data_IF_568765929264
#
_entry.id   IF_568765929264
#
_cell.length_a   1.000
_cell.length_b   1.000
_cell.length_c   1.000
_cell.angle_alpha   90.00
_cell.angle_beta   90.00
_cell.angle_gamma   90.00
#
_symmetry.space_group_name_H-M   'P 1'
#
loop_
_entity.id
_entity.type
_entity.pdbx_description
1 polymer ?
#
# COMPACT_ATOMS: atom_id res chain seq x y z
N UNK A 1 -13.48 -17.98 -27.15
CA UNK A 1 -13.81 -18.20 -25.71
C UNK A 1 -13.95 -17.39 -25.38
N UNK A 2 -12.64 -15.95 -24.95
CA UNK A 2 -12.61 -15.13 -24.69
C UNK A 2 -13.11 -13.91 -25.09
N UNK A 3 -13.25 -13.62 -26.35
CA UNK A 3 -14.23 -13.21 -27.11
C UNK A 3 -15.99 -13.21 -26.29
N UNK A 4 -16.29 -14.76 -26.56
CA UNK A 4 -17.73 -14.70 -26.06
C UNK A 4 -18.35 -14.30 -24.22
N UNK A 5 -17.28 -14.65 -23.76
CA UNK A 5 -17.16 -14.18 -22.59
C UNK A 5 -17.32 -12.63 -22.14
N UNK A 6 -16.61 -12.11 -23.21
CA UNK A 6 -16.56 -10.21 -22.94
C UNK A 6 -17.35 -10.02 -23.63
N UNK A 7 -18.29 -10.51 -24.72
CA UNK A 7 -19.67 -10.53 -25.34
C UNK A 7 -20.83 -10.18 -24.28
N UNK A 8 -20.65 -11.99 -23.63
CA UNK A 8 -21.77 -11.88 -22.94
C UNK A 8 -22.02 -10.96 -21.39
N UNK A 9 -21.05 -10.86 -20.78
CA UNK A 9 -20.52 -9.70 -19.45
C UNK A 9 -20.71 -8.45 -20.74
N UNK A 10 -20.70 -7.56 -21.41
CA UNK A 10 -21.16 -6.66 -22.59
C UNK A 10 -22.78 -6.70 -22.42
N UNK A 11 -23.32 -7.93 -22.46
CA UNK A 11 -24.68 -7.57 -22.71
C UNK A 11 -25.24 -7.79 -21.35
N UNK A 12 -24.73 -8.20 -20.21
CA UNK A 12 -25.39 -8.42 -19.13
C UNK A 12 -25.35 -7.03 -18.08
N UNK A 13 -24.05 -6.49 -18.86
CA UNK A 13 -23.89 -4.48 -18.28
C UNK A 13 -25.05 -3.70 -18.96
N UNK A 14 -25.22 -4.28 -20.06
CA UNK A 14 -25.95 -3.39 -20.86
C UNK A 14 -27.47 -3.40 -20.80
N UNK A 15 -27.71 -4.54 -20.09
CA UNK A 15 -29.09 -5.19 -19.08
C UNK A 15 -29.38 -4.22 -18.17
N UNK A 16 -27.93 -3.42 -17.15
CA UNK A 16 -28.11 -3.19 -16.09
C UNK A 16 -27.19 -2.18 -15.70
N UNK A 17 -27.85 -0.98 -16.18
CA UNK A 17 -27.43 0.26 -16.22
C UNK A 17 -26.55 0.72 -14.92
N UNK A 18 -27.05 0.44 -13.71
CA UNK A 18 -25.99 0.23 -12.36
C UNK A 18 -24.68 -0.43 -12.36
N UNK A 19 -24.74 -1.43 -12.95
CA UNK A 19 -23.22 -1.91 -12.98
C UNK A 19 -22.26 -0.95 -13.70
N UNK A 20 -21.65 -0.50 -12.79
CA UNK A 20 -20.63 0.38 -13.13
C UNK A 20 -19.11 -0.12 -12.95
N UNK A 21 -18.83 -1.14 -12.24
CA UNK A 21 -17.54 -1.84 -12.05
C UNK A 21 -17.66 -2.97 -11.74
N UNK A 22 -16.48 -3.99 -11.99
CA UNK A 22 -16.47 -5.36 -12.31
C UNK A 22 -15.02 -5.14 -11.60
N UNK A 23 -15.22 -6.18 -10.45
CA UNK A 23 -13.79 -6.71 -9.68
C UNK A 23 -13.42 -8.33 -10.24
N UNK A 24 -11.97 -8.05 -10.53
CA UNK A 24 -10.93 -9.59 -10.73
C UNK A 24 -10.18 -9.27 -9.10
N UNK A 25 -9.84 -10.64 -8.67
CA UNK A 25 -8.52 -10.92 -7.68
C UNK A 25 -7.44 -10.55 -8.21
N UNK A 26 -6.83 -10.01 -8.02
CA UNK A 26 -5.59 -10.40 -8.67
C UNK A 26 -6.03 -9.90 -10.38
N UNK A 27 -6.53 -9.24 -10.34
CA UNK A 27 -6.82 -8.44 -12.24
C UNK A 27 -5.64 -7.87 -12.50
N UNK A 28 -4.42 -7.45 -11.91
CA UNK A 28 -3.21 -6.67 -12.60
C UNK A 28 -2.69 -7.70 -12.84
N UNK A 29 -2.37 -8.51 -12.51
CA UNK A 29 -1.35 -10.04 -13.16
C UNK A 29 -1.99 -10.69 -13.85
N UNK A 30 -2.98 -11.48 -13.86
CA UNK A 30 -3.54 -12.61 -14.26
C UNK A 30 -4.87 -12.07 -15.44
N UNK A 31 -6.11 -11.76 -15.28
CA UNK A 31 -6.86 -11.66 -16.11
C UNK A 31 -7.29 -10.12 -16.71
N UNK A 32 -6.46 -9.58 -16.27
CA UNK A 32 -6.20 -8.01 -16.77
C UNK A 32 -5.42 -7.95 -17.88
N UNK A 33 -4.27 -8.79 -18.31
CA UNK A 33 -3.39 -8.92 -19.44
C UNK A 33 -4.64 -9.29 -20.18
N UNK A 34 -5.27 -10.35 -20.21
CA UNK A 34 -6.28 -10.59 -21.35
C UNK A 34 -7.58 -10.07 -21.67
N UNK A 35 -7.98 -9.55 -20.81
CA UNK A 35 -8.83 -8.54 -21.10
C UNK A 35 -8.85 -7.38 -21.46
N UNK A 36 -7.84 -6.64 -21.11
CA UNK A 36 -6.44 -5.99 -21.67
C UNK A 36 -6.29 -6.08 -23.39
N UNK A 37 -5.96 -7.01 -23.82
CA UNK A 37 -5.44 -7.41 -24.71
C UNK A 37 -6.58 -7.83 -25.72
N UNK A 38 -7.54 -8.34 -25.19
CA UNK A 38 -8.91 -8.20 -26.00
C UNK A 38 -9.70 -6.98 -26.14
N UNK A 39 -9.61 -5.96 -25.39
CA UNK A 39 -10.11 -4.73 -26.19
C UNK A 39 -9.22 -3.99 -26.89
N UNK A 40 -7.94 -4.01 -26.60
CA UNK A 40 -7.17 -3.66 -27.49
C UNK A 40 -7.36 -4.01 -28.75
N UNK A 41 -7.28 -5.23 -29.28
CA UNK A 41 -7.49 -5.89 -30.54
C UNK A 41 -8.30 -5.31 -31.10
N UNK A 42 -9.75 -4.98 -30.57
CA UNK A 42 -11.19 -4.12 -30.58
C UNK A 42 -10.95 -2.88 -30.97
N UNK A 43 -9.83 -2.38 -30.97
CA UNK A 43 -9.84 -0.60 -30.89
C UNK A 43 -10.61 0.21 -31.66
N UNK A 44 -11.00 0.15 -32.74
CA UNK A 44 -12.21 -0.17 -33.99
C UNK A 44 -13.72 0.75 -33.08
N UNK A 45 -13.94 -0.53 -32.17
CA UNK A 45 -15.54 -0.47 -31.38
C UNK A 45 -15.04 -0.08 -30.52
N UNK A 46 -13.76 0.55 -29.69
CA UNK A 46 -13.99 0.70 -28.18
C UNK A 46 -12.21 1.62 -28.05
N UNK A 47 -12.71 2.56 -27.22
CA UNK A 47 -12.00 3.27 -26.37
C UNK A 47 -11.37 2.54 -25.14
N UNK A 48 -10.58 2.74 -24.75
CA UNK A 48 -9.97 2.20 -23.44
C UNK A 48 -9.22 3.38 -22.74
N UNK A 49 -9.11 3.32 -21.42
CA UNK A 49 -8.08 4.27 -20.34
C UNK A 49 -8.11 3.22 -19.26
N UNK A 50 -5.95 3.29 -18.99
CA UNK A 50 -5.89 2.67 -18.25
C UNK A 50 -5.23 3.48 -17.16
N UNK A 51 -5.42 3.20 -15.47
CA UNK A 51 -4.43 3.84 -14.67
C UNK A 51 -4.13 2.16 -14.47
N UNK A 52 -2.67 2.73 -14.90
CA UNK A 52 -1.14 2.09 -14.57
C UNK A 52 -0.31 2.58 -13.73
N UNK A 53 0.16 2.13 -12.79
CA UNK A 53 2.04 2.79 -12.27
C UNK A 53 2.50 1.77 -11.54
N UNK A 54 4.11 1.29 -11.52
CA UNK A 54 4.84 0.59 -11.38
C UNK A 54 4.17 -0.55 -11.78
N UNK A 55 4.49 -1.27 -12.85
CA UNK A 55 3.43 -2.51 -13.49
C UNK A 55 2.33 -2.82 -12.85
N UNK A 56 1.26 -1.99 -12.22
CA UNK A 56 0.29 -2.31 -11.68
C UNK A 56 -0.77 -1.68 -12.27
N UNK A 57 -2.28 -2.43 -13.16
CA UNK A 57 -3.00 -1.93 -13.79
C UNK A 57 -4.34 -2.03 -12.34
N UNK A 58 -4.51 -0.92 -11.69
CA UNK A 58 -5.18 -0.68 -10.90
C UNK A 58 -6.79 0.01 -11.80
N UNK A 59 -6.98 0.60 -12.81
CA UNK A 59 -8.19 0.24 -13.66
C UNK A 59 -8.46 0.30 -14.66
N UNK A 60 -8.91 -0.87 -15.51
CA UNK A 60 -9.50 -0.58 -17.16
C UNK A 60 -10.73 0.09 -17.01
N UNK A 61 -10.70 1.47 -17.80
CA UNK A 61 -11.88 2.11 -18.28
C UNK A 61 -12.06 1.61 -19.95
N UNK A 62 -13.59 1.26 -20.14
CA UNK A 62 -13.77 1.06 -21.59
C UNK A 62 -14.74 1.69 -21.84
N UNK A 63 -14.79 2.06 -23.24
CA UNK A 63 -16.29 3.31 -23.22
C UNK A 63 -16.12 2.46 -25.09
N UNK A 64 -17.42 2.51 -25.39
CA UNK A 64 -18.24 2.62 -26.44
C UNK A 64 -18.69 3.61 -27.25
N UNK A 65 -17.93 4.75 -27.97
CA UNK A 65 -18.44 5.82 -28.50
C UNK A 65 -17.59 6.34 -27.06
N UNK A 66 -18.38 7.34 -26.89
CA UNK A 66 -17.91 8.73 -25.44
C UNK A 66 -18.64 8.00 -24.35
N UNK A 67 -19.54 7.16 -24.51
CA UNK A 67 -20.26 6.65 -23.03
C UNK A 67 -19.11 5.05 -22.73
N UNK A 68 -19.13 5.74 -21.34
CA UNK A 68 -18.58 4.23 -20.39
C UNK A 68 -19.00 2.96 -20.42
N UNK A 69 -18.74 2.15 -20.78
CA UNK A 69 -19.24 0.85 -20.83
C UNK A 69 -18.87 0.28 -19.59
N UNK A 70 -18.07 0.18 -19.06
CA UNK A 70 -17.50 -0.66 -17.69
C UNK A 70 -16.36 -0.55 -17.26
N UNK A 71 -15.92 -0.42 -16.07
CA UNK A 71 -14.59 -0.07 -15.05
C UNK A 71 -14.09 -1.81 -14.80
N UNK A 72 -13.22 -1.88 -15.16
CA UNK A 72 -12.89 -2.97 -14.54
C UNK A 72 -11.39 -2.68 -13.62
N UNK A 73 -11.59 -3.33 -11.97
CA UNK A 73 -10.61 -3.49 -11.47
C UNK A 73 -10.26 -4.41 -10.56
N UNK A 74 -8.79 -4.36 -9.80
CA UNK A 74 -8.49 -5.06 -9.00
C UNK A 74 -9.05 -5.03 -7.58
N UNK A 75 -9.52 -6.07 -6.93
CA UNK A 75 -9.59 -5.94 -5.90
C UNK A 75 -8.87 -6.40 -4.72
N UNK A 76 -7.73 -6.96 -5.14
CA UNK A 76 -6.56 -6.86 -3.89
C UNK A 76 -5.74 -5.84 -4.02
N UNK A 77 -6.38 -4.68 -4.36
CA UNK A 77 -5.65 -3.14 -4.21
C UNK A 77 -6.64 -2.61 -2.79
N UNK A 78 -7.81 -2.89 -2.51
CA UNK A 78 -8.69 -2.55 -1.49
C UNK A 78 -8.41 -3.63 -0.83
N UNK A 79 -8.23 -5.35 -0.46
CA UNK A 79 -8.08 -5.97 -0.05
C UNK A 79 -6.95 -6.92 0.06
N UNK A 80 -5.75 -6.55 -0.07
CA UNK A 80 -4.47 -7.35 0.34
C UNK A 80 -4.11 -8.38 0.47
N UNK A 81 -5.34 -9.29 0.44
CA UNK A 81 -4.98 -10.69 0.84
C UNK A 81 -5.46 -11.32 -0.14
N UNK A 82 -5.40 -13.25 0.15
CA UNK A 82 -5.61 -14.29 -0.66
C UNK A 82 -7.05 -14.38 -0.53
N UNK A 83 -7.66 -15.07 -2.00
CA UNK A 83 -9.49 -14.84 -1.91
C UNK A 83 -9.67 -16.00 -0.93
N UNK A 84 -9.29 -17.21 -0.37
CA UNK A 84 -9.32 -18.14 0.68
C UNK A 84 -9.38 -16.95 1.84
N UNK A 85 -8.72 -16.97 2.24
CA UNK A 85 -8.26 -16.12 3.84
C UNK A 85 -9.91 -15.05 3.68
N UNK A 86 -9.82 -14.07 3.03
CA UNK A 86 -10.57 -13.18 2.34
C UNK A 86 -12.07 -13.66 2.90
N UNK A 87 -12.47 -14.95 2.01
CA UNK A 87 -13.63 -15.64 2.23
C UNK A 87 -13.83 -15.68 3.93
N UNK A 88 -12.78 -16.60 4.20
CA UNK A 88 -12.88 -17.07 6.16
C UNK A 88 -13.51 -16.15 6.54
N UNK A 89 -12.44 -14.90 6.53
CA UNK A 89 -12.70 -13.73 6.95
C UNK A 89 -13.91 -12.48 7.32
N UNK A 90 -14.85 -12.84 5.97
CA UNK A 90 -15.54 -11.39 5.15
C UNK A 90 -16.85 -12.45 5.20
N UNK A 91 -16.99 -13.81 4.98
CA UNK A 91 -17.91 -14.19 3.99
C UNK A 91 -17.89 -15.36 4.47
N UNK A 92 -17.44 -15.88 6.18
CA UNK A 92 -17.58 -17.50 6.11
C UNK A 92 -18.76 -18.47 5.88
N UNK A 93 -19.94 -18.04 5.78
CA UNK A 93 -21.30 -18.55 5.56
C UNK A 93 -21.53 -18.95 4.05
N UNK A 94 -20.90 -18.08 2.87
CA UNK A 94 -20.42 -18.95 1.85
C UNK A 94 -19.82 -20.10 1.45
N UNK A 95 -19.26 -20.32 2.16
CA UNK A 95 -18.52 -21.66 2.37
C UNK A 95 -16.80 -21.33 1.72
N UNK A 96 -15.94 -22.67 1.89
CA UNK A 96 -14.58 -22.32 1.82
C UNK A 96 -14.41 -22.28 0.30
N UNK A 97 -13.01 -21.60 -0.30
CA UNK A 97 -12.51 -21.70 -1.68
C UNK A 97 -12.16 -23.16 -1.69
N UNK A 98 -12.77 -23.65 -3.09
CA UNK A 98 -12.38 -24.83 -3.50
C UNK A 98 -10.79 -25.34 -3.67
N UNK A 99 -10.31 -26.28 -4.08
CA UNK A 99 -8.73 -26.53 -4.62
C UNK A 99 -9.40 -27.27 -5.85
N UNK A 100 -8.05 -26.92 -6.88
CA UNK A 100 -7.89 -27.62 -8.02
C UNK A 100 -6.77 -28.36 -8.49
N UNK A 101 -5.84 -28.87 -8.71
CA UNK A 101 -4.53 -29.27 -8.93
C UNK A 101 -4.13 -28.42 -10.20
N UNK A 102 -3.92 -27.35 -10.21
CA UNK A 102 -3.45 -26.40 -11.34
C UNK A 102 -2.27 -27.10 -11.81
N UNK A 103 -1.50 -27.67 -11.69
CA UNK A 103 -0.14 -28.51 -12.43
C UNK A 103 -0.70 -29.73 -13.32
N UNK A 104 -1.76 -30.86 -12.71
CA UNK A 104 -2.28 -31.27 -13.84
C UNK A 104 -3.29 -31.01 -14.92
N UNK A 105 -3.46 -29.67 -15.01
CA UNK A 105 -4.52 -29.32 -16.17
C UNK A 105 -3.91 -28.33 -17.18
N UNK A 106 -4.20 -29.13 -18.28
CA UNK A 106 -3.37 -28.45 -19.69
C UNK A 106 -4.97 -28.19 -21.10
N UNK A 107 -4.25 -27.92 -21.72
CA UNK A 107 -5.23 -27.68 -22.78
C UNK A 107 -5.68 -28.52 -23.32
N UNK A 108 -5.47 -29.61 -23.05
CA UNK A 108 -5.76 -31.14 -23.70
C UNK A 108 -7.18 -32.27 -22.89
N UNK A 109 -6.51 -31.77 -21.47
CA UNK A 109 -7.27 -32.18 -20.18
C UNK A 109 -8.47 -31.47 -19.73
N UNK A 110 -8.35 -29.93 -20.02
CA UNK A 110 -9.37 -29.28 -19.41
C UNK A 110 -10.69 -29.21 -19.61
N UNK A 111 -11.27 -30.12 -20.70
CA UNK A 111 -12.78 -30.26 -20.65
C UNK A 111 -12.89 -31.50 -20.19
N UNK A 112 -12.07 -32.37 -19.87
CA UNK A 112 -12.20 -33.60 -19.10
C UNK A 112 -12.62 -33.42 -17.97
N UNK A 113 -12.48 -32.08 -16.89
CA UNK A 113 -12.35 -31.70 -15.84
C UNK A 113 -13.37 -30.62 -15.72
N UNK A 114 -14.49 -30.40 -16.71
CA UNK A 114 -15.21 -29.56 -17.19
C UNK A 114 -16.39 -28.83 -15.89
N UNK A 115 -17.26 -29.83 -15.59
CA UNK A 115 -18.28 -29.69 -14.83
C UNK A 115 -17.68 -29.51 -12.96
N UNK A 116 -16.53 -30.05 -12.55
CA UNK A 116 -15.11 -29.41 -11.41
C UNK A 116 -15.13 -28.02 -11.69
N UNK A 117 -14.35 -27.69 -12.69
CA UNK A 117 -13.74 -26.24 -12.98
C UNK A 117 -15.05 -25.38 -12.93
N UNK A 118 -16.23 -25.65 -13.28
CA UNK A 118 -17.59 -24.87 -13.37
C UNK A 118 -17.83 -24.77 -11.97
N UNK A 119 -17.65 -25.90 -11.33
CA UNK A 119 -18.35 -25.84 -9.82
C UNK A 119 -16.97 -24.94 -9.41
N UNK A 120 -15.82 -24.95 -9.44
CA UNK A 120 -14.84 -24.48 -8.55
C UNK A 120 -14.65 -23.03 -8.77
N UNK A 121 -15.22 -22.51 -10.27
CA UNK A 121 -15.03 -21.42 -10.81
C UNK A 121 -16.37 -20.38 -9.96
N UNK A 122 -17.49 -21.20 -10.24
CA UNK A 122 -18.53 -20.73 -9.71
C UNK A 122 -18.36 -20.00 -8.09
N UNK A 123 -17.91 -21.17 -7.29
CA UNK A 123 -17.99 -20.70 -6.08
C UNK A 123 -16.57 -19.36 -5.70
N UNK A 124 -15.36 -19.60 -6.65
CA UNK A 124 -14.54 -18.22 -6.29
C UNK A 124 -15.29 -17.16 -6.83
N UNK A 125 -16.24 -16.88 -7.91
CA UNK A 125 -17.01 -15.63 -8.16
C UNK A 125 -17.83 -15.16 -7.01
N UNK A 126 -18.59 -16.45 -6.39
CA UNK A 126 -19.21 -16.10 -5.30
C UNK A 126 -18.95 -15.16 -4.60
N UNK A 127 -17.66 -16.14 -4.20
CA UNK A 127 -17.17 -15.93 -2.53
C UNK A 127 -16.31 -14.29 -3.00
N UNK A 128 -16.01 -14.03 -4.65
CA UNK A 128 -15.05 -12.51 -4.61
C UNK A 128 -16.60 -11.43 -4.58
N UNK A 129 -17.63 -12.07 -4.74
CA UNK A 129 -18.81 -11.32 -4.85
C UNK A 129 -19.35 -10.25 -3.48
N UNK A 130 -19.37 -11.83 -2.62
CA UNK A 130 -19.72 -11.74 -1.17
C UNK A 130 -18.67 -10.72 0.04
N UNK A 131 -17.45 -11.16 -0.76
CA UNK A 131 -16.23 -10.65 0.01
C UNK A 131 -16.49 -8.84 -0.47
N UNK A 132 -16.31 -8.35 -1.68
CA UNK A 132 -16.49 -7.19 -1.94
C UNK A 132 -18.34 -6.33 -1.41
N UNK A 133 -18.98 -6.89 -1.31
CA UNK A 133 -20.23 -6.96 -0.55
C UNK A 133 -20.31 -6.10 0.66
N UNK A 134 -19.32 -7.28 1.09
CA UNK A 134 -19.23 -6.92 2.61
C UNK A 134 -18.43 -5.97 3.03
N UNK A 135 -17.16 -5.41 1.93
CA UNK A 135 -16.43 -4.70 2.11
C UNK A 135 -17.18 -3.19 1.87
N UNK A 136 -18.02 -3.07 1.29
CA UNK A 136 -18.92 -2.10 0.97
C UNK A 136 -19.74 -1.77 1.88
N UNK A 137 -20.53 -2.70 2.07
CA UNK A 137 -21.40 -2.33 3.43
C UNK A 137 -20.98 -1.99 4.75
N UNK A 138 -19.42 -2.54 5.17
CA UNK A 138 -18.55 -2.28 6.58
C UNK A 138 -18.56 -0.68 5.99
N UNK A 139 -18.03 -0.40 4.95
CA UNK A 139 -17.21 1.15 4.96
C UNK A 139 -18.22 2.38 4.36
N UNK A 140 -19.63 1.86 3.70
CA UNK A 140 -20.68 2.64 3.62
C UNK A 140 -21.63 2.76 5.30
N UNK A 141 -21.40 1.74 5.82
CA UNK A 141 -22.61 1.51 7.02
C UNK A 141 -21.39 2.76 8.27
N UNK A 142 -20.33 2.83 8.47
CA UNK A 142 -19.14 2.67 8.89
C UNK A 142 -18.88 4.36 9.02
N UNK A 143 -18.17 4.30 7.86
CA UNK A 143 -17.78 5.42 7.06
C UNK A 143 -18.24 6.75 5.90
N UNK A 144 -19.49 5.78 5.68
CA UNK A 144 -20.70 6.62 4.79
C UNK A 144 -19.52 6.77 3.45
N UNK A 145 -18.71 5.66 3.47
CA UNK A 145 -17.67 5.43 1.37
C UNK A 145 -18.45 4.53 1.07
N UNK A 146 -18.33 4.89 -0.29
CA UNK A 146 -18.19 3.49 -1.62
C UNK A 146 -16.99 3.21 -1.41
N UNK A 147 -16.84 2.51 -1.72
CA UNK A 147 -15.53 1.59 -2.30
C UNK A 147 -15.12 1.70 -3.65
N UNK A 148 -16.46 1.81 -4.45
CA UNK A 148 -16.34 2.47 -5.75
C UNK A 148 -15.59 3.56 -6.27
N UNK A 149 -15.33 4.53 -5.31
CA UNK A 149 -15.32 5.66 -5.44
C UNK A 149 -13.72 5.88 -4.74
N UNK A 150 -12.72 4.73 -4.46
CA UNK A 150 -11.58 4.98 -3.87
C UNK A 150 -10.89 3.39 -3.82
N UNK A 151 -10.05 3.64 -4.95
CA UNK A 151 -9.51 2.38 -5.88
C UNK A 151 -8.54 1.75 -4.55
N UNK A 152 -7.71 2.36 -3.76
CA UNK A 152 -7.13 1.41 -2.79
C UNK A 152 -7.23 1.37 -1.45
N UNK A 153 -7.00 0.69 -0.39
CA UNK A 153 -6.58 0.48 0.84
C UNK A 153 -6.01 1.54 1.66
N UNK A 154 -5.08 1.97 0.88
CA UNK A 154 -4.06 3.06 1.53
C UNK A 154 -5.38 4.04 0.78
N UNK A 155 -5.87 4.97 0.10
CA UNK A 155 -6.25 5.83 -0.40
C UNK A 155 -7.85 5.76 0.02
N UNK A 156 -8.33 4.70 0.85
CA UNK A 156 -9.20 4.94 1.81
C UNK A 156 -9.06 5.10 3.20
N UNK A 157 -7.84 4.32 3.85
CA UNK A 157 -7.73 4.68 4.99
C UNK A 157 -7.45 6.11 5.02
N UNK A 158 -7.04 7.00 4.09
CA UNK A 158 -6.29 8.30 3.99
C UNK A 158 -7.72 8.96 3.90
N UNK A 159 -8.68 8.60 3.10
CA UNK A 159 -10.03 9.58 2.98
C UNK A 159 -10.87 9.40 4.34
N UNK A 160 -10.87 8.01 5.13
CA UNK A 160 -11.46 8.13 6.54
C UNK A 160 -10.53 9.05 7.57
N UNK A 161 -9.14 9.22 7.84
CA UNK A 161 -8.49 10.23 8.18
C UNK A 161 -8.99 10.78 8.03
N UNK A 162 -8.85 11.89 6.44
CA UNK A 162 -9.40 13.21 6.23
C UNK A 162 -10.36 13.71 7.00
N UNK A 163 -11.72 12.43 6.99
CA UNK A 163 -12.92 13.08 6.97
C UNK A 163 -13.19 13.22 8.95
N UNK A 164 -12.29 12.27 9.43
CA UNK A 164 -13.23 11.80 10.21
C UNK A 164 -12.02 12.46 11.70
N UNK A 165 -11.12 12.79 11.38
CA UNK A 165 -9.73 12.79 12.41
C UNK A 165 -8.88 13.51 12.45
N UNK A 166 -8.26 13.79 11.25
CA UNK A 166 -7.68 14.80 11.24
C UNK A 166 -8.35 16.48 11.37
N UNK A 167 -7.50 17.22 12.26
CA UNK A 167 -7.37 18.38 12.70
C UNK A 167 -6.91 19.27 11.54
N UNK A 168 -7.27 19.60 10.70
CA UNK A 168 -6.28 20.88 9.43
C UNK A 168 -6.07 21.62 9.43
N UNK A 169 -6.80 22.36 10.91
CA UNK A 169 -6.72 23.73 11.45
C UNK A 169 -4.98 23.59 12.13
N UNK A 170 -5.35 22.87 12.62
CA UNK A 170 -3.98 22.53 13.78
C UNK A 170 -2.93 21.91 12.85
N UNK A 171 -3.31 20.96 12.01
CA UNK A 171 -2.29 20.04 11.49
C UNK A 171 -2.52 20.25 9.66
N UNK A 172 -2.50 20.83 9.22
CA UNK A 172 -2.22 21.08 7.96
C UNK A 172 -1.27 20.26 6.92
N UNK A 173 -2.06 19.38 6.08
CA UNK A 173 -0.79 18.29 5.44
C UNK A 173 -0.24 19.62 4.50
N UNK A 174 1.03 19.49 4.67
CA UNK A 174 2.11 20.46 3.63
C UNK A 174 2.33 19.54 2.75
N UNK A 175 2.15 19.40 1.58
CA UNK A 175 2.66 19.21 0.09
C UNK A 175 4.48 19.72 0.24
N UNK A 176 5.20 18.69 0.14
CA UNK A 176 6.83 19.64 0.17
C UNK A 176 6.72 19.89 -1.32
N UNK A 177 8.12 20.40 -1.13
CA UNK A 177 8.58 21.13 -3.02
C UNK A 177 9.29 20.14 -3.57
N UNK A 178 9.84 19.80 -4.49
CA UNK A 178 10.68 18.85 -5.30
C UNK A 178 12.05 18.51 -4.43
N UNK A 179 12.81 19.82 -3.91
CA UNK A 179 14.05 20.13 -2.95
C UNK A 179 13.78 19.65 -1.56
N UNK A 180 12.51 19.73 -1.34
CA UNK A 180 12.36 19.46 -0.21
C UNK A 180 12.38 17.97 0.52
N UNK A 181 11.38 17.20 -0.70
CA UNK A 181 11.46 16.11 -1.26
C UNK A 181 12.50 15.01 -0.91
N UNK A 182 12.91 15.96 -2.53
CA UNK A 182 14.63 14.70 -2.52
C UNK A 182 15.51 15.08 -1.48
N UNK A 183 16.00 16.07 -1.06
CA UNK A 183 16.52 15.96 0.47
C UNK A 183 16.11 14.66 1.59
N UNK A 184 14.79 15.14 2.05
CA UNK A 184 14.28 14.18 3.00
C UNK A 184 14.46 12.83 2.73
N UNK A 185 13.66 12.72 1.43
CA UNK A 185 13.64 11.42 1.09
C UNK A 185 15.22 10.34 1.01
N UNK A 186 16.14 11.17 1.00
CA UNK A 186 17.68 10.72 1.21
C UNK A 186 17.46 9.82 2.69
N UNK A 187 16.83 10.56 3.70
CA UNK A 187 16.65 9.96 4.84
C UNK A 187 15.44 8.82 5.01
N UNK A 188 15.00 8.44 3.90
CA UNK A 188 13.81 7.60 3.80
C UNK A 188 14.14 5.93 3.66
N UNK A 189 14.05 5.35 4.97
CA UNK A 189 14.68 3.95 4.94
C UNK A 189 13.66 2.88 5.19
N UNK A 190 13.86 2.02 4.57
CA UNK A 190 12.96 0.80 5.31
C UNK A 190 13.22 0.20 6.75
N UNK A 191 12.44 -0.91 6.70
CA UNK A 191 12.95 -1.36 7.91
C UNK A 191 13.76 -2.38 8.10
N UNK A 192 14.40 -2.44 9.41
CA UNK A 192 16.11 -3.65 9.33
C UNK A 192 15.77 -4.63 9.43
N UNK A 193 16.89 -5.35 8.42
CA UNK A 193 16.72 -7.05 8.30
C UNK A 193 18.42 -7.50 8.25
N UNK A 194 18.39 -7.93 9.39
CA UNK A 194 19.84 -8.42 9.44
C UNK A 194 20.29 -10.19 9.83
N UNK A 195 20.80 -10.57 8.98
CA UNK A 195 21.59 -11.98 9.60
C UNK A 195 22.73 -12.28 11.10
N UNK A 196 22.76 -11.78 11.95
CA UNK A 196 23.63 -11.81 12.73
C UNK A 196 24.33 -13.08 12.78
N UNK A 197 23.06 -14.03 13.00
CA UNK A 197 23.59 -15.49 13.28
C UNK A 197 23.21 -16.06 12.61
N UNK A 198 23.19 -17.12 11.73
CA UNK A 198 22.67 -17.63 10.32
C UNK A 198 21.96 -19.06 10.60
N UNK A 199 22.38 -19.77 11.82
CA UNK A 199 21.89 -20.60 12.89
C UNK A 199 21.69 -20.50 14.19
N UNK A 200 20.34 -21.00 14.48
CA UNK A 200 20.31 -21.19 16.27
C UNK A 200 18.86 -22.62 16.31
N UNK A 201 19.00 -22.96 17.96
CA UNK A 201 18.25 -23.99 17.87
C UNK A 201 17.22 -23.45 19.23
N UNK A 202 16.39 -23.65 19.84
CA UNK A 202 15.41 -23.31 20.65
C UNK A 202 15.21 -22.09 20.93
N UNK A 203 14.94 -21.13 19.88
CA UNK A 203 14.88 -19.48 20.02
C UNK A 203 13.23 -18.69 20.46
N UNK A 204 13.55 -17.88 20.64
CA UNK A 204 12.34 -17.44 20.74
C UNK A 204 11.91 -16.28 19.83
N UNK A 205 10.46 -15.76 19.65
CA UNK A 205 10.32 -15.24 18.67
C UNK A 205 9.37 -13.97 19.04
N UNK A 206 9.79 -12.53 19.04
CA UNK A 206 9.17 -11.71 19.47
C UNK A 206 8.87 -10.34 18.82
N UNK A 207 7.70 -10.27 18.38
CA UNK A 207 7.08 -9.41 17.70
C UNK A 207 6.65 -7.92 18.54
N UNK A 208 6.51 -6.84 17.90
CA UNK A 208 5.92 -5.56 17.66
C UNK A 208 4.67 -5.61 17.70
N UNK A 209 3.29 -5.65 18.56
CA UNK A 209 1.64 -5.32 18.41
C UNK A 209 1.87 -4.34 18.13
N UNK A 210 1.68 -4.00 16.07
CA UNK A 210 1.61 -3.22 15.43
C UNK A 210 2.48 -2.03 15.79
N UNK A 211 3.73 -2.40 15.33
CA UNK A 211 4.77 -1.31 15.71
C UNK A 211 4.42 0.22 14.82
N UNK A 212 4.07 -0.14 13.77
CA UNK A 212 4.23 1.52 13.05
C UNK A 212 2.46 2.31 13.61
N UNK A 213 1.71 1.64 13.81
CA UNK A 213 0.53 1.90 14.53
C UNK A 213 0.60 2.53 16.00
N UNK A 214 1.57 1.68 16.66
CA UNK A 214 1.93 2.78 17.76
C UNK A 214 3.01 3.61 17.76
N UNK A 215 3.98 3.35 17.21
CA UNK A 215 4.93 5.04 16.48
C UNK A 215 3.77 6.26 16.42
N UNK A 216 3.04 5.76 15.38
CA UNK A 216 1.64 7.18 14.47
C UNK A 216 1.14 7.29 15.94
N UNK A 217 1.23 7.14 16.72
CA UNK A 217 -0.01 7.12 18.49
C UNK A 217 0.60 8.15 19.27
N UNK A 218 2.28 7.41 19.63
CA UNK A 218 2.70 7.45 21.28
C UNK A 218 3.66 8.39 20.91
N UNK A 219 4.41 8.73 19.29
CA UNK A 219 5.63 9.80 19.49
C UNK A 219 5.45 11.22 18.73
N UNK A 220 6.02 11.86 19.62
CA UNK A 220 5.51 13.72 18.41
C UNK A 220 6.03 13.42 16.69
N UNK A 221 5.65 14.08 16.30
CA UNK A 221 5.35 14.31 14.94
C UNK A 221 6.14 15.28 13.85
N UNK A 222 7.10 15.36 12.84
CA UNK A 222 7.81 16.23 12.00
C UNK A 222 6.14 16.75 11.25
N UNK A 223 5.65 18.47 11.71
CA UNK A 223 4.64 19.08 11.60
C UNK A 223 4.99 20.28 10.61
N UNK A 224 4.02 21.02 9.45
CA UNK A 224 3.98 21.96 8.88
C UNK A 224 4.87 21.95 8.27
N UNK A 225 5.19 23.27 7.67
CA UNK A 225 6.24 23.76 6.77
C UNK A 225 7.59 23.62 7.51
N UNK A 226 8.37 22.95 6.37
CA UNK A 226 10.07 23.10 7.13
C UNK A 226 10.79 23.94 6.79
N UNK A 227 11.54 24.25 7.63
CA UNK A 227 12.48 25.25 7.40
C UNK A 227 14.14 25.03 7.13
N UNK A 228 14.55 25.17 5.90
CA UNK A 228 16.25 24.84 5.39
C UNK A 228 16.92 25.75 6.61
N UNK A 229 17.85 25.18 7.33
CA UNK A 229 19.05 25.63 7.88
C UNK A 229 20.62 24.98 6.78
N UNK A 230 21.11 25.97 6.60
CA UNK A 230 22.64 25.62 5.67
C UNK A 230 23.82 25.07 6.58
N UNK A 231 23.66 25.46 7.64
CA UNK A 231 24.71 25.27 8.72
C UNK A 231 24.10 24.92 10.07
N UNK A 232 24.80 23.70 10.95
CA UNK A 232 24.07 23.38 12.28
C UNK A 232 25.48 23.00 13.06
N UNK A 233 26.56 24.07 12.61
CA UNK A 233 27.98 23.90 13.54
C UNK A 233 27.61 24.75 14.84
N UNK A 234 27.67 24.32 15.86
CA UNK A 234 27.57 24.69 17.30
C UNK A 234 25.97 24.65 17.82
N UNK A 235 25.26 23.70 16.89
CA UNK A 235 24.10 23.24 17.55
C UNK A 235 24.35 22.63 18.34
N UNK A 236 23.54 22.36 19.72
CA UNK A 236 23.28 20.72 20.30
C UNK A 236 21.93 20.02 19.64
N UNK A 237 22.71 18.78 19.42
CA UNK A 237 22.04 18.08 18.65
C UNK A 237 20.57 17.97 19.09
N UNK A 238 20.34 18.01 20.51
CA UNK A 238 18.88 17.73 21.44
C UNK A 238 17.71 19.16 20.87
N UNK A 239 18.55 19.98 20.25
CA UNK A 239 17.56 21.06 19.52
C UNK A 239 17.21 20.80 18.27
N UNK A 240 17.57 19.79 17.94
CA UNK A 240 16.96 19.49 16.21
C UNK A 240 15.91 18.93 16.13
N UNK A 241 14.98 19.44 15.19
CA UNK A 241 14.09 18.24 15.28
C UNK A 241 13.50 18.15 13.72
N UNK A 242 14.47 17.03 12.79
CA UNK A 242 13.69 16.93 11.69
C UNK A 242 14.61 16.17 10.73
N UNK A 243 14.32 16.45 9.55
CA UNK A 243 15.92 15.59 8.53
C UNK A 243 17.18 16.29 8.20
N UNK A 244 18.36 15.48 8.83
CA UNK A 244 19.91 16.40 9.08
C UNK A 244 20.70 15.48 7.94
N UNK A 245 21.03 16.02 7.36
CA UNK A 245 22.62 15.49 6.71
C UNK A 245 23.33 15.55 7.71
N UNK A 246 24.35 14.38 7.74
CA UNK A 246 25.41 14.49 9.46
C UNK A 246 26.21 13.53 8.88
N UNK A 247 27.66 14.31 9.19
CA UNK A 247 28.79 12.99 9.25
C UNK A 247 28.97 12.38 10.40
N UNK A 248 28.64 10.70 10.04
CA UNK A 248 29.10 10.43 11.50
C UNK A 248 30.21 9.33 11.90
N UNK A 249 30.51 8.88 12.97
CA UNK A 249 31.37 7.97 12.98
C UNK A 249 30.91 6.79 14.07
N UNK A 250 30.90 5.89 13.38
CA UNK A 250 29.98 4.06 13.75
C UNK A 250 31.02 3.75 14.96
N UNK A 251 31.50 3.91 16.20
CA UNK A 251 32.51 2.83 16.57
C UNK A 251 32.89 1.14 16.15
N UNK A 252 33.76 0.44 16.27
CA UNK A 252 34.19 -0.48 14.84
C UNK A 252 34.03 -1.77 15.57
N UNK A 253 33.47 -1.22 16.58
CA UNK A 253 33.49 -2.59 18.17
C UNK A 253 32.22 -3.12 18.30
N UNK A 254 31.15 -1.82 18.06
CA UNK A 254 29.71 -2.02 17.76
C UNK A 254 28.78 -3.11 17.45
N UNK A 255 28.38 -4.01 18.03
CA UNK A 255 28.02 -5.31 17.28
C UNK A 255 26.53 -5.41 16.55
N UNK A 256 26.07 -4.50 16.88
CA UNK A 256 25.01 -4.15 15.90
C UNK A 256 24.68 -2.37 15.85
N UNK A 257 25.46 -2.31 14.63
CA UNK A 257 25.38 -0.89 13.95
C UNK A 257 24.11 -0.06 13.85
N UNK A 258 23.86 0.86 14.09
CA UNK A 258 22.20 1.10 14.15
C UNK A 258 21.64 2.11 12.77
N UNK A 259 22.55 2.98 12.53
CA UNK A 259 22.65 4.20 11.21
C UNK A 259 22.67 3.48 9.90
N UNK A 260 20.94 3.72 9.38
CA UNK A 260 21.07 3.01 8.06
C UNK A 260 21.98 3.78 6.87
N UNK A 261 22.19 2.87 5.65
CA UNK A 261 22.82 3.27 4.76
C UNK A 261 23.00 3.00 3.24
N UNK A 262 22.61 3.37 2.06
CA UNK A 262 22.80 3.09 0.96
C UNK A 262 23.84 3.13 0.34
N UNK A 263 24.37 1.92 -0.01
CA UNK A 263 25.92 1.65 -0.51
C UNK A 263 25.53 2.72 -2.06
N UNK A 264 26.72 2.29 -3.43
CA UNK A 264 26.62 2.99 -4.10
C UNK A 264 25.51 2.04 -5.17
N UNK A 265 25.44 0.77 -5.00
CA UNK A 265 24.16 0.08 -5.52
C UNK A 265 22.70 0.11 -5.18
N UNK A 266 22.59 1.35 -4.46
CA UNK A 266 21.09 1.01 -3.18
C UNK A 266 20.90 0.19 -1.97
N UNK A 267 21.93 -0.78 -2.45
CA UNK A 267 21.40 -1.75 -0.96
C UNK A 267 21.37 -1.02 -0.06
N UNK A 268 20.62 -1.32 1.10
CA UNK A 268 20.39 -0.73 2.47
C UNK A 268 21.48 -1.66 3.46
N UNK A 269 22.45 -1.24 3.66
CA UNK A 269 23.40 -1.55 5.03
C UNK A 269 23.20 -0.94 6.20
N UNK A 270 23.84 -1.50 7.30
CA UNK A 270 24.16 -0.89 8.65
C UNK A 270 25.81 -1.17 8.78
N UNK A 271 26.14 0.18 8.40
CA UNK A 271 28.00 0.51 8.44
C UNK A 271 28.54 0.73 10.09
N UNK A 272 29.78 0.10 10.19
CA UNK A 272 30.31 1.27 11.15
C UNK A 272 31.38 2.10 9.98
N UNK A 273 31.99 2.40 10.69
CA UNK A 273 33.43 3.43 10.15
C UNK A 273 32.40 5.24 10.00
N UNK A 274 32.93 6.01 8.81
CA UNK A 274 32.61 7.06 8.41
C UNK A 274 31.65 6.78 7.22
N UNK A 275 31.00 7.80 7.30
CA UNK A 275 29.78 7.83 6.09
C UNK A 275 29.32 9.34 6.75
N UNK A 276 28.65 9.63 5.30
CA UNK A 276 27.34 10.98 5.23
C UNK A 276 26.08 10.37 5.21
N UNK A 277 25.06 10.67 5.90
CA UNK A 277 24.06 10.38 5.17
C UNK A 277 22.99 11.49 5.76
N UNK A 278 21.74 11.33 5.18
CA UNK A 278 20.30 11.89 5.89
C UNK A 278 19.61 11.30 6.97
N UNK A 279 19.24 11.62 7.97
CA UNK A 279 18.68 10.97 9.15
C UNK A 279 17.41 11.50 9.38
N UNK A 280 16.77 11.09 10.12
CA UNK A 280 15.47 11.65 11.24
C UNK A 280 16.96 11.86 12.42
N UNK A 281 16.16 13.69 13.12
CA UNK A 281 17.18 13.86 14.27
C UNK A 281 17.19 12.44 15.39
N UNK A 282 15.49 12.27 15.49
CA UNK A 282 16.04 10.93 16.92
C UNK A 282 16.56 9.72 16.75
N UNK A 283 17.16 9.68 15.38
CA UNK A 283 17.72 8.29 14.94
C UNK A 283 19.23 8.92 15.27
N UNK A 284 19.41 10.08 15.13
CA UNK A 284 21.03 10.66 15.68
C UNK A 284 20.85 10.30 16.81
N UNK A 285 20.13 11.50 17.71
CA UNK A 285 19.84 11.18 19.14
C UNK A 285 20.25 9.63 20.06
N UNK A 286 19.78 8.66 19.25
CA UNK A 286 19.59 7.55 19.66
C UNK A 286 21.12 7.00 19.28
N UNK A 287 21.64 7.00 17.96
CA UNK A 287 22.95 6.65 17.68
C UNK A 287 24.27 7.12 18.48
N UNK A 288 23.91 8.93 18.88
CA UNK A 288 24.70 9.07 20.01
C UNK A 288 24.87 7.96 21.25
N UNK A 289 23.75 7.81 21.40
CA UNK A 289 23.71 7.28 22.97
C UNK A 289 24.42 6.04 22.83
N UNK A 290 24.42 5.42 21.41
CA UNK A 290 25.18 3.97 21.30
C UNK A 290 26.47 4.12 20.91
N UNK A 291 27.00 5.47 21.47
CA UNK A 291 28.63 5.80 20.92
C UNK A 291 29.17 6.22 20.44
N UNK A 292 27.50 6.65 18.66
CA UNK A 292 28.43 7.86 17.42
C UNK A 292 29.23 8.85 18.08
N UNK A 293 29.70 9.23 16.95
CA UNK A 293 30.26 10.49 16.82
C UNK A 293 29.11 11.10 15.68
N UNK A 294 28.66 12.22 15.88
CA UNK A 294 27.74 13.15 14.93
C UNK A 294 28.03 14.58 14.93
N UNK A 295 28.55 14.99 13.62
CA UNK A 295 28.38 16.30 13.19
C UNK A 295 27.48 16.80 12.25
N UNK A 296 25.73 17.38 12.76
CA UNK A 296 25.32 17.97 11.83
C UNK A 296 25.97 18.74 10.99
N UNK A 297 25.12 18.70 9.61
CA UNK A 297 26.24 19.55 8.50
C UNK A 297 24.51 20.63 8.92
N UNK A 298 23.81 20.14 7.95
CA UNK A 298 22.13 21.03 7.35
C UNK A 298 21.41 20.01 7.37
N UNK A 299 20.48 20.94 6.87
CA UNK A 299 18.93 20.40 6.88
C UNK A 299 17.60 20.95 6.98
N UNK A 300 16.72 20.31 6.88
CA UNK A 300 15.00 20.80 7.02
C UNK A 300 15.02 20.41 8.43
N UNK A 301 14.32 21.58 9.58
CA UNK A 301 13.79 21.50 11.07
C UNK A 301 12.70 21.52 10.60
N UNK A 302 11.72 20.55 11.41
CA UNK A 302 10.09 20.94 11.70
C UNK A 302 9.60 21.43 13.15
N UNK A 303 8.56 21.89 12.90
CA UNK A 303 7.76 21.87 14.20
C UNK A 303 7.47 20.70 14.85
N UNK A 304 8.03 20.28 15.82
CA UNK A 304 7.72 19.17 16.88
C UNK A 304 6.16 19.07 17.58
N UNK A 305 5.21 18.47 17.04
CA UNK A 305 3.70 18.91 17.77
C UNK A 305 3.57 17.12 17.77
N UNK A 306 2.18 17.08 18.85
CA UNK A 306 1.65 15.78 19.08
C UNK A 306 1.17 14.95 17.65
N UNK A 307 0.97 13.79 17.72
CA UNK A 307 1.07 13.35 16.47
C UNK A 307 -0.30 13.27 16.69
N UNK A 308 -0.57 13.56 14.91
CA UNK A 308 -2.03 13.85 14.22
C UNK A 308 -2.23 12.60 14.14
N UNK A 309 -1.88 11.19 13.98
CA UNK A 309 -2.45 10.37 14.06
C UNK A 309 -3.23 9.31 15.34
N UNK A 310 -2.97 9.96 17.08
CA UNK A 310 -3.44 9.45 17.47
C UNK A 310 -4.76 9.16 17.74
N UNK A 311 -5.46 10.33 17.46
CA UNK A 311 -7.11 9.38 17.57
C UNK A 311 -7.70 9.04 16.52
N UNK A 312 -6.63 8.66 15.46
CA UNK A 312 -7.54 7.83 13.97
C UNK A 312 -6.52 6.39 15.09
N UNK A 313 -5.37 6.24 15.36
CA UNK A 313 -4.80 4.99 15.65
C UNK A 313 -5.62 4.46 16.84
N UNK A 314 -5.97 5.39 18.01
CA UNK A 314 -6.36 4.55 19.11
C UNK A 314 -7.93 3.83 19.08
N UNK A 315 -8.67 4.91 18.04
CA UNK A 315 -10.00 4.72 17.69
C UNK A 315 -10.04 3.30 17.02
N UNK A 316 -9.20 3.13 16.08
CA UNK A 316 -9.46 1.80 15.67
C UNK A 316 -8.73 0.60 16.32
N UNK A 317 -7.50 0.47 17.21
CA UNK A 317 -7.55 -0.20 17.90
C UNK A 317 -7.54 -0.59 19.20
N UNK A 318 -8.20 0.16 19.96
CA UNK A 318 -9.72 0.16 20.42
C UNK A 318 -11.17 -0.84 20.29
N UNK A 319 -11.51 -0.08 18.88
CA UNK A 319 -12.65 -0.54 18.27
C UNK A 319 -11.99 -2.27 17.84
N UNK A 320 -10.58 -2.83 17.18
CA UNK A 320 -9.93 -3.86 17.11
C UNK A 320 -10.25 -4.60 18.15
N UNK A 321 -9.83 -4.13 19.69
CA UNK A 321 -10.12 -5.15 20.78
C UNK A 321 -11.47 -5.65 21.02
N UNK A 322 -12.14 -4.71 21.10
CA UNK A 322 -13.91 -4.62 20.97
C UNK A 322 -14.42 -5.93 20.50
N UNK A 323 -13.59 -5.46 18.62
CA UNK A 323 -14.21 -6.76 17.51
C UNK A 323 -13.83 -8.37 17.83
N UNK A 324 -12.17 -8.21 18.37
CA UNK A 324 -11.93 -9.62 19.18
C UNK A 324 -12.68 -10.12 20.19
N UNK A 325 -12.96 -8.72 21.42
CA UNK A 325 -13.53 -9.62 21.97
C UNK A 325 -15.04 -10.39 22.12
N UNK A 326 -15.54 -9.87 20.64
CA UNK A 326 -17.12 -10.18 20.92
C UNK A 326 -17.20 -11.02 19.36
N UNK A 327 -15.20 -11.45 19.10
CA UNK A 327 -15.09 -12.67 18.20
C UNK A 327 -15.42 -12.42 16.33
N UNK A 328 -15.77 -11.05 16.44
CA UNK A 328 -15.73 -10.28 15.21
C UNK A 328 -14.32 -10.58 14.07
N UNK A 329 -14.55 -11.69 13.55
CA UNK A 329 -12.85 -12.02 12.70
C UNK A 329 -12.96 -10.98 11.86
N UNK A 330 -14.29 -10.28 10.77
CA UNK A 330 -14.58 -9.36 9.87
C UNK A 330 -13.99 -8.56 10.15
N UNK A 331 -14.27 -7.68 11.58
CA UNK A 331 -13.96 -6.39 11.39
C UNK A 331 -12.42 -6.26 12.73
N UNK A 332 -12.16 -7.23 12.91
CA UNK A 332 -10.88 -7.41 13.85
C UNK A 332 -9.68 -7.07 12.39
N UNK A 333 -10.28 -7.50 11.11
CA UNK A 333 -9.55 -7.64 9.99
C UNK A 333 -9.44 -6.30 9.46
N UNK A 334 -10.47 -5.55 9.27
CA UNK A 334 -10.87 -4.62 8.89
C UNK A 334 -10.14 -3.32 9.19
N UNK A 335 -9.82 -3.76 11.00
CA UNK A 335 -9.79 -2.38 11.79
C UNK A 335 -7.98 -2.62 11.59
N UNK A 336 -7.26 -4.17 11.62
CA UNK A 336 -6.03 -3.59 11.37
C UNK A 336 -5.29 -3.70 9.88
N UNK A 337 -6.30 -3.50 9.23
CA UNK A 337 -6.10 -3.17 7.61
C UNK A 337 -5.37 -1.64 7.59
N UNK A 338 -6.89 -1.45 7.97
CA UNK A 338 -7.06 0.76 8.00
C UNK A 338 -5.95 1.08 9.22
N UNK A 339 -5.31 0.56 9.72
CA UNK A 339 -4.88 0.91 10.78
C UNK A 339 -2.94 0.94 9.86
N UNK A 340 -2.89 -0.48 9.35
CA UNK A 340 -1.53 -0.24 8.44
C UNK A 340 -1.51 0.42 7.57
N UNK A 341 -3.12 0.46 6.56
CA UNK A 341 -2.28 1.07 5.43
C UNK A 341 -2.51 2.61 5.15
N UNK A 342 -2.39 3.68 6.46
CA UNK A 342 -2.29 4.85 6.15
C UNK A 342 -0.55 5.25 5.95
N UNK A 343 0.41 4.92 7.25
CA UNK A 343 1.40 5.10 6.81
C UNK A 343 2.25 5.36 5.94
N UNK A 344 1.78 4.37 5.00
CA UNK A 344 2.27 4.18 3.63
C UNK A 344 1.80 5.28 2.50
N UNK A 345 0.92 6.03 2.66
CA UNK A 345 0.39 6.90 2.74
C UNK A 345 1.41 8.52 1.93
N UNK A 346 1.97 8.60 3.02
CA UNK A 346 2.52 9.49 3.61
C UNK A 346 4.05 9.37 2.66
N UNK A 347 4.26 8.39 2.92
CA UNK A 347 6.07 7.86 2.26
C UNK A 347 6.02 7.48 0.59
N UNK A 348 4.62 7.69 -0.19
CA UNK A 348 4.40 7.43 -1.28
C UNK A 348 5.54 8.43 -2.14
N UNK A 349 6.35 7.56 -2.95
CA UNK A 349 7.38 8.17 -4.01
C UNK A 349 6.75 9.22 -4.93
N UNK A 350 7.12 10.05 -5.27
CA UNK A 350 6.15 11.21 -6.68
C UNK A 350 6.51 10.64 -7.79
N UNK A 351 7.94 10.16 -7.99
CA UNK A 351 8.70 9.37 -9.22
C UNK A 351 7.33 8.07 -9.13
N UNK A 352 7.06 7.69 -10.39
CA UNK A 352 6.54 6.44 -10.94
C UNK A 352 6.51 6.42 -11.79
N UNK A 353 6.91 4.82 -12.78
CA UNK A 353 6.58 4.83 -13.81
C UNK A 353 5.05 4.79 -14.68
N UNK A 354 5.10 5.48 -15.34
CA UNK A 354 4.22 5.75 -16.16
C UNK A 354 4.09 4.32 -17.48
N UNK A 355 3.49 3.86 -17.32
CA UNK A 355 3.11 2.71 -18.43
C UNK A 355 1.76 3.01 -19.15
N UNK A 356 1.49 3.16 -20.84
CA UNK A 356 0.80 3.26 -21.54
C UNK A 356 0.85 2.39 -22.13
N UNK A 357 -0.63 2.09 -23.09
CA UNK A 357 -0.72 1.06 -24.05
C UNK A 357 -0.83 1.82 -25.62
N UNK A 358 0.02 1.56 -26.27
CA UNK A 358 -0.17 2.27 -27.70
C UNK A 358 0.09 1.17 -28.67
N UNK A 359 -0.95 2.02 -29.78
CA UNK A 359 -0.62 0.96 -30.99
C UNK A 359 0.65 1.43 -31.72
N UNK A 360 1.09 1.37 -32.92
CA UNK A 360 2.51 1.16 -33.22
C UNK A 360 2.27 2.81 -33.96
N UNK A 361 1.27 3.10 -34.34
CA UNK A 361 0.91 4.63 -34.49
C UNK A 361 1.08 5.85 -33.75
N UNK A 362 0.70 5.56 -32.62
CA UNK A 362 1.03 6.19 -31.47
C UNK A 362 2.14 6.35 -30.99
N UNK A 363 2.86 5.27 -31.03
CA UNK A 363 4.53 4.65 -30.18
C UNK A 363 5.17 5.80 -31.27
N UNK A 364 5.20 6.01 -32.15
CA UNK A 364 5.99 6.86 -33.45
C UNK A 364 5.71 8.65 -32.40
N UNK A 365 4.96 8.97 -32.00
CA UNK A 365 4.61 9.88 -31.05
C UNK A 365 4.84 10.37 -29.91
N UNK A 366 5.28 9.49 -28.85
CA UNK A 366 6.24 9.50 -27.82
C UNK A 366 8.10 9.38 -28.03
#
# INVERSE_FOLDING_TARGET
>A
MLFNFITDLEIDIAKDSMIRTVYFHNFSRFDGILILKYYAEHSKNYKRKTLLRNHKLYELKVYRGNKLLVRYRDSLTMLPNDLNTLAKTLCPELGAKGSIPHEDLNASNILDHGDNLITYLRQDILILGGVMLKAQKIYSSKYRIDIEDVMTISSLSMKIFRIKFLDDENFPIHIPTKNQDTFIRRGYYGGRSDVFKPKGENLFYYDVNSLYPFIMKEYPMPCGVPVWHRNFEGKELDSLFGFIEAYVVCPNNISKPFLPYKDKNGTLIFPTGKFIGVFYSEELKFARDLGYDIIPLRGYLFEKKSSPFEDFISHLYESRLEAKKAGDGSMTFIYKLLMNSLYGRFGMNPESIVTEICNKKNMKNL
#
